data_IF_653613957889
#
_entry.id   IF_653613957889
#
_cell.length_a   1.000
_cell.length_b   1.000
_cell.length_c   1.000
_cell.angle_alpha   90.00
_cell.angle_beta   90.00
_cell.angle_gamma   90.00
#
_symmetry.space_group_name_H-M   'P 1'
#
loop_
_entity.id
_entity.type
_entity.pdbx_description
1 polymer ?
#
# COMPACT_ATOMS: atom_id res chain seq x y z
N UNK A 1 6.00 -21.87 12.28
CA UNK A 1 5.72 -20.81 11.22
C UNK A 1 5.86 -20.58 10.00
N UNK A 2 4.72 -20.75 9.28
CA UNK A 2 4.78 -21.36 7.76
C UNK A 2 5.70 -20.39 6.82
N UNK A 3 5.96 -20.39 5.85
CA UNK A 3 6.67 -19.97 4.95
C UNK A 3 5.94 -19.18 4.04
N UNK A 4 4.60 -19.60 4.18
CA UNK A 4 3.85 -19.29 2.96
C UNK A 4 2.96 -18.01 3.75
N UNK A 5 3.09 -18.14 5.12
CA UNK A 5 2.07 -16.98 5.84
C UNK A 5 2.39 -15.48 5.94
N UNK A 6 2.72 -14.85 4.64
CA UNK A 6 3.50 -13.54 4.77
C UNK A 6 1.84 -12.80 4.28
N UNK A 7 1.38 -12.85 3.61
CA UNK A 7 0.08 -12.12 3.27
C UNK A 7 -1.18 -12.49 4.25
N UNK A 8 -1.00 -13.10 4.74
CA UNK A 8 -1.94 -13.28 6.55
C UNK A 8 -1.35 -12.17 7.48
N UNK A 9 -0.12 -12.41 7.52
CA UNK A 9 0.68 -11.92 8.56
C UNK A 9 0.63 -10.47 8.14
N UNK A 10 1.04 -10.03 7.09
CA UNK A 10 1.00 -8.60 6.82
C UNK A 10 -0.62 -7.77 6.90
N UNK A 11 -1.51 -8.70 6.75
CA UNK A 11 -2.95 -8.50 6.84
C UNK A 11 -2.81 -8.28 8.49
N UNK A 12 -2.60 -8.94 8.96
CA UNK A 12 -2.73 -8.85 10.47
C UNK A 12 -1.98 -7.71 11.11
N UNK A 13 -0.26 -7.27 10.63
CA UNK A 13 0.06 -5.82 10.64
C UNK A 13 -0.89 -4.59 10.44
N UNK A 14 -1.33 -4.86 9.10
CA UNK A 14 -2.48 -3.76 8.66
C UNK A 14 -3.58 -3.41 9.86
N UNK A 15 -4.57 -4.77 10.11
CA UNK A 15 -5.28 -4.57 11.06
C UNK A 15 -5.22 -4.30 12.43
N UNK A 16 -4.20 -4.29 13.12
CA UNK A 16 -3.31 -4.06 14.00
C UNK A 16 -3.41 -2.40 14.35
N UNK A 17 -2.77 -2.00 13.34
CA UNK A 17 -2.43 -0.27 13.11
C UNK A 17 -3.80 0.59 12.59
N UNK A 18 -4.49 -0.08 12.47
CA UNK A 18 -6.12 0.24 12.02
C UNK A 18 -6.37 0.79 11.08
N UNK A 19 -5.39 0.09 10.00
CA UNK A 19 -5.22 0.21 8.38
C UNK A 19 -6.43 -0.84 7.49
N UNK A 20 -6.78 0.02 6.34
CA UNK A 20 -7.83 -1.18 5.32
C UNK A 20 -6.64 -2.24 4.89
N UNK A 21 -6.65 -3.16 4.81
CA UNK A 21 -5.92 -4.16 3.69
C UNK A 21 -6.93 -5.24 2.76
N UNK A 22 -6.38 -4.77 1.73
CA UNK A 22 -6.87 -5.42 0.45
C UNK A 22 -5.39 -6.03 -0.15
N UNK A 23 -5.97 -7.34 -0.74
CA UNK A 23 -5.24 -8.40 -1.34
C UNK A 23 -5.93 -8.71 -2.67
N UNK A 24 -4.99 -8.21 -3.71
CA UNK A 24 -5.18 -8.58 -5.20
C UNK A 24 -4.95 -8.17 -6.03
N UNK A 25 -5.31 -7.86 -7.14
CA UNK A 25 -5.26 -7.41 -8.63
C UNK A 25 -6.11 -6.27 -9.00
N UNK A 26 -5.79 -5.18 -9.64
CA UNK A 26 -6.47 -4.08 -9.74
C UNK A 26 -8.01 -4.18 -10.28
N UNK A 27 -8.18 -5.37 -10.65
CA UNK A 27 -9.82 -5.69 -11.09
C UNK A 27 -10.69 -5.92 -9.87
N UNK A 28 -9.48 -6.43 -9.18
CA UNK A 28 -10.52 -7.47 -7.70
C UNK A 28 -10.79 -6.00 -6.94
N UNK A 29 -9.50 -5.11 -6.71
CA UNK A 29 -9.52 -4.19 -5.86
C UNK A 29 -10.29 -3.08 -6.45
N UNK A 30 -10.77 -2.47 -8.00
CA UNK A 30 -11.60 -1.66 -8.56
C UNK A 30 -13.33 -2.78 -7.74
N UNK A 31 -13.49 -3.71 -7.75
CA UNK A 31 -14.86 -4.47 -7.78
C UNK A 31 -15.01 -4.27 -5.99
N UNK A 32 -14.06 -4.46 -5.36
CA UNK A 32 -14.02 -4.31 -3.77
C UNK A 32 -14.37 -2.08 -3.66
N UNK A 33 -13.38 -1.54 -4.10
CA UNK A 33 -14.11 -0.67 -4.05
C UNK A 33 -15.30 0.43 -4.58
N UNK A 34 -15.89 -0.56 -5.44
CA UNK A 34 -17.11 0.21 -5.66
C UNK A 34 -18.50 -0.74 -4.58
N UNK A 35 -18.25 -1.61 -3.94
CA UNK A 35 -18.71 -1.89 -2.48
C UNK A 35 -18.38 -1.31 -1.07
N UNK A 36 -17.29 -0.98 -0.96
CA UNK A 36 -16.86 -0.04 -0.16
C UNK A 36 -16.49 1.09 0.08
N UNK A 37 -16.99 1.54 1.75
CA UNK A 37 -16.81 2.96 1.62
C UNK A 37 -15.59 2.82 2.74
N UNK A 38 -14.76 3.62 2.35
CA UNK A 38 -13.50 3.73 2.79
C UNK A 38 -13.34 5.35 3.87
N UNK A 39 -13.45 5.74 4.79
CA UNK A 39 -13.18 6.28 5.56
C UNK A 39 -12.25 7.29 5.43
N UNK A 40 -12.64 8.83 5.62
CA UNK A 40 -11.67 9.58 4.79
C UNK A 40 -10.14 9.61 5.93
N UNK A 41 -9.26 9.99 5.18
CA UNK A 41 -7.89 9.92 6.25
C UNK A 41 -7.12 8.35 6.75
N UNK A 42 -8.15 7.76 6.51
CA UNK A 42 -7.76 6.25 6.80
C UNK A 42 -6.68 5.87 5.90
N UNK A 43 -5.57 4.72 6.42
CA UNK A 43 -4.60 4.58 5.38
C UNK A 43 -4.72 2.97 5.11
N UNK A 44 -5.00 2.92 3.35
CA UNK A 44 -5.49 1.82 3.01
C UNK A 44 -4.29 1.46 2.04
N UNK A 45 -3.94 0.16 2.49
CA UNK A 45 -2.88 -0.72 2.08
C UNK A 45 -3.65 -2.40 0.93
N UNK A 46 -2.51 -1.65 -0.08
CA UNK A 46 -3.57 -2.82 -0.93
C UNK A 46 -2.17 -3.36 -1.24
N UNK A 47 -2.19 -4.72 -1.48
CA UNK A 47 -1.03 -5.55 -2.08
C UNK A 47 -1.17 -6.81 -3.07
N UNK A 48 -0.37 -7.07 -4.83
CA UNK A 48 -0.69 -7.66 -4.99
C UNK A 48 0.61 -8.41 -4.90
N UNK A 49 0.61 -9.18 -4.76
CA UNK A 49 2.07 -10.48 -4.62
C UNK A 49 1.82 -11.62 -5.03
N UNK A 50 3.05 -12.19 -5.69
CA UNK A 50 3.27 -13.42 -6.15
C UNK A 50 4.49 -14.28 -5.35
N UNK A 51 4.73 -15.10 -5.12
CA UNK A 51 5.57 -16.13 -4.45
C UNK A 51 6.64 -17.58 -5.53
N UNK A 52 7.41 -17.34 -4.87
CA UNK A 52 8.17 -18.46 -5.96
C UNK A 52 9.34 -19.44 -4.15
N UNK A 53 8.96 -20.42 -4.03
CA UNK A 53 9.48 -21.36 -3.30
C UNK A 53 10.52 -21.47 -3.18
N UNK A 54 11.27 -21.09 -2.05
CA UNK A 54 12.90 -21.68 -2.78
C UNK A 54 13.73 -23.36 -2.07
N UNK A 55 13.76 -24.18 -3.01
CA UNK A 55 13.15 -25.55 -2.65
C UNK A 55 15.18 -25.95 -2.61
N UNK A 56 15.07 -26.67 -1.60
CA UNK A 56 16.77 -27.62 -1.63
C UNK A 56 16.12 -29.19 -0.87
N UNK A 57 16.20 -30.20 -1.71
CA UNK A 57 16.02 -31.58 -0.82
C UNK A 57 14.94 -31.88 -1.16
N UNK A 58 13.81 -31.59 -2.33
CA UNK A 58 12.99 -31.48 -2.36
C UNK A 58 12.07 -30.91 -1.52
N UNK A 59 12.37 -30.07 -0.75
CA UNK A 59 11.43 -29.52 0.38
C UNK A 59 11.90 -27.44 0.35
N UNK A 60 11.02 -26.96 0.34
CA UNK A 60 10.85 -25.12 0.50
C UNK A 60 11.76 -25.05 1.72
N UNK A 61 12.77 -24.08 1.89
CA UNK A 61 13.50 -23.44 2.85
C UNK A 61 13.19 -22.13 3.11
N UNK A 62 12.96 -21.19 1.98
CA UNK A 62 12.65 -19.83 1.82
C UNK A 62 11.67 -19.94 1.04
N UNK A 63 10.97 -18.46 0.92
CA UNK A 63 9.87 -18.01 -0.07
C UNK A 63 9.84 -16.85 -0.18
N UNK A 64 10.43 -16.66 -1.82
CA UNK A 64 10.67 -15.10 -2.23
C UNK A 64 9.08 -14.76 -2.83
N UNK A 65 8.51 -13.21 -2.04
CA UNK A 65 7.55 -12.57 -2.39
C UNK A 65 7.71 -11.78 -2.78
N UNK A 66 6.92 -11.37 -4.18
CA UNK A 66 7.51 -9.99 -5.09
C UNK A 66 5.93 -9.83 -5.40
N UNK A 67 6.20 -8.36 -5.76
CA UNK A 67 4.80 -7.52 -6.80
C UNK A 67 4.73 -6.20 -6.49
N UNK A 68 3.90 -5.75 -6.01
CA UNK A 68 3.67 -4.50 -5.52
C UNK A 68 2.43 -4.01 -4.43
N UNK A 69 3.36 -3.29 -3.04
CA UNK A 69 2.16 -2.67 -2.20
C UNK A 69 2.13 -1.59 -2.73
N UNK A 70 1.06 -0.74 -2.57
CA UNK A 70 0.74 0.30 -2.32
C UNK A 70 0.03 0.58 -1.34
N UNK A 71 0.16 2.29 -0.59
CA UNK A 71 -0.28 2.81 0.26
C UNK A 71 -0.73 4.16 0.11
N UNK A 72 -2.27 4.34 0.35
CA UNK A 72 -2.77 5.55 0.48
C UNK A 72 -3.80 6.02 1.26
N UNK A 73 -4.28 7.06 0.68
CA UNK A 73 -4.80 7.66 1.76
C UNK A 73 -6.17 8.40 1.11
N UNK A 74 -7.78 8.43 1.04
CA UNK A 74 -8.84 8.71 0.62
C UNK A 74 -8.93 10.07 1.22
N UNK A 75 -9.09 10.84 0.08
CA UNK A 75 -8.94 12.51 -0.08
C UNK A 75 -10.55 12.78 0.63
N UNK A 76 -10.54 13.28 1.81
CA UNK A 76 -11.80 14.24 1.63
C UNK A 76 -12.60 14.64 0.47
N UNK A 77 -13.50 15.34 0.60
CA UNK A 77 -14.45 15.75 -0.51
C UNK A 77 -13.87 17.11 -0.88
N UNK A 78 -13.67 18.06 -1.77
CA UNK A 78 -13.15 19.37 -2.35
C UNK A 78 -13.42 20.08 -0.87
N UNK A 79 -14.76 19.99 -0.56
CA UNK A 79 -15.28 21.01 0.85
C UNK A 79 -14.96 20.12 2.16
N UNK A 80 -14.04 19.33 1.97
CA UNK A 80 -13.48 18.55 3.24
C UNK A 80 -12.75 18.66 3.81
N UNK A 81 -11.41 18.73 2.64
CA UNK A 81 -10.52 18.50 2.75
C UNK A 81 -9.30 19.60 3.63
N UNK A 82 -10.47 20.47 4.01
CA UNK A 82 -9.76 21.76 4.23
C UNK A 82 -8.72 22.91 3.25
N UNK A 83 -9.06 22.13 1.89
CA UNK A 83 -8.75 22.85 1.12
C UNK A 83 -10.21 23.52 0.46
N UNK A 84 -9.70 25.20 0.71
CA UNK A 84 -11.00 25.58 0.82
C UNK A 84 -11.51 25.87 -0.96
N UNK A 85 -12.78 26.08 -1.17
CA UNK A 85 -13.20 26.31 -2.53
C UNK A 85 -12.46 27.49 -3.75
N UNK A 86 -11.36 27.59 -2.94
CA UNK A 86 -10.62 28.44 -4.33
C UNK A 86 -9.37 27.67 -4.53
N UNK A 87 -9.29 26.53 -3.80
CA UNK A 87 -8.52 25.64 -3.79
C UNK A 87 -8.92 24.62 -4.95
N UNK A 88 -8.45 24.70 -5.75
CA UNK A 88 -7.73 24.21 -6.67
C UNK A 88 -8.51 23.12 -6.49
N UNK A 89 -8.99 22.85 -7.04
CA UNK A 89 -9.26 21.33 -7.68
C UNK A 89 -8.45 20.54 -7.73
N UNK A 90 -8.39 19.19 -7.45
CA UNK A 90 -6.77 18.67 -7.67
C UNK A 90 -6.05 18.29 -8.53
N UNK A 91 -6.95 18.55 -9.66
CA UNK A 91 -6.48 19.43 -11.13
C UNK A 91 -5.58 20.19 -11.43
N UNK A 92 -5.97 21.39 -10.45
CA UNK A 92 -5.22 22.51 -10.90
C UNK A 92 -4.25 22.74 -9.68
N UNK A 93 -4.20 21.92 -9.06
CA UNK A 93 -2.52 21.58 -7.97
C UNK A 93 -1.36 20.83 -8.85
N UNK A 94 -0.32 21.58 -8.81
CA UNK A 94 0.98 21.49 -9.36
C UNK A 94 1.31 20.17 -8.52
N UNK A 95 2.20 19.26 -8.98
CA UNK A 95 3.13 17.97 -8.64
C UNK A 95 3.57 18.17 -7.37
N UNK A 96 4.02 19.53 -7.65
CA UNK A 96 4.86 20.02 -6.10
C UNK A 96 4.07 20.24 -4.97
N UNK A 97 2.88 21.03 -5.64
CA UNK A 97 1.90 21.26 -4.30
C UNK A 97 1.45 19.95 -3.51
N UNK A 98 1.13 18.79 -4.53
CA UNK A 98 0.59 17.44 -4.05
C UNK A 98 1.84 17.12 -3.04
N UNK A 99 2.70 16.69 -3.63
CA UNK A 99 4.08 16.10 -3.04
C UNK A 99 4.29 16.36 -1.51
N UNK A 100 4.09 17.87 -1.47
CA UNK A 100 4.93 18.44 -0.24
C UNK A 100 3.07 18.06 0.77
N UNK A 101 1.88 18.17 0.38
CA UNK A 101 0.98 18.38 0.95
C UNK A 101 0.63 16.82 1.44
N UNK A 102 0.47 15.76 0.39
CA UNK A 102 0.08 14.41 0.49
C UNK A 102 0.85 13.43 0.47
N UNK A 103 2.01 13.36 -0.76
CA UNK A 103 2.39 12.08 -1.09
C UNK A 103 4.04 12.03 0.18
N UNK A 104 4.47 13.34 0.70
CA UNK A 104 5.77 12.79 0.98
C UNK A 104 5.55 12.25 2.42
N UNK A 105 4.39 12.43 3.04
CA UNK A 105 3.87 11.66 4.53
C UNK A 105 3.64 10.05 4.08
N UNK A 106 3.16 10.00 2.80
CA UNK A 106 2.51 8.47 2.40
C UNK A 106 4.17 7.61 2.08
N UNK A 107 5.03 8.44 1.03
CA UNK A 107 6.15 8.16 1.13
C UNK A 107 7.04 7.47 2.51
N UNK A 108 7.11 8.36 3.16
CA UNK A 108 7.90 8.06 4.38
C UNK A 108 7.24 7.20 5.25
N UNK A 109 5.89 6.93 4.92
CA UNK A 109 4.86 5.92 5.78
C UNK A 109 5.15 4.47 5.22
N UNK A 110 4.86 4.75 3.81
CA UNK A 110 5.64 3.29 2.80
C UNK A 110 6.73 2.44 3.88
N UNK A 111 7.84 3.49 3.38
CA UNK A 111 8.97 2.74 4.11
C UNK A 111 8.76 2.12 5.89
N UNK A 112 8.69 3.17 6.79
CA UNK A 112 7.93 2.65 7.73
C UNK A 112 7.37 1.00 8.32
N UNK A 113 6.24 1.14 7.18
CA UNK A 113 5.51 -0.14 7.19
C UNK A 113 6.33 -0.91 6.75
N UNK A 114 6.95 -0.97 5.56
CA UNK A 114 8.00 -2.42 4.87
C UNK A 114 9.01 -2.49 5.88
N UNK A 115 9.24 -1.83 6.49
CA UNK A 115 10.74 -1.76 7.55
C UNK A 115 10.07 -2.42 8.40
N UNK A 116 9.09 -1.96 9.49
CA UNK A 116 8.68 -2.46 10.82
C UNK A 116 8.04 -3.82 10.77
N UNK A 117 7.10 -4.47 9.42
CA UNK A 117 6.94 -5.37 9.08
C UNK A 117 7.85 -6.23 9.01
N UNK A 118 9.25 -6.24 8.12
CA UNK A 118 10.16 -7.12 7.97
C UNK A 118 10.73 -7.48 9.11
N UNK A 119 11.29 -6.18 9.91
CA UNK A 119 11.88 -6.69 11.37
C UNK A 119 10.98 -6.97 12.28
N UNK A 120 9.77 -6.90 12.60
CA UNK A 120 8.85 -8.01 13.18
C UNK A 120 8.80 -9.18 12.90
N UNK A 121 8.81 -9.83 11.85
CA UNK A 121 8.34 -11.17 11.07
C UNK A 121 9.31 -11.55 10.69
N UNK A 122 10.29 -11.31 10.97
CA UNK A 122 12.09 -12.03 10.22
C UNK A 122 12.03 -12.04 9.25
N UNK A 123 11.91 -10.99 8.29
CA UNK A 123 11.34 -10.85 6.92
C UNK A 123 12.60 -10.23 6.53
N UNK A 124 13.43 -10.42 5.48
CA UNK A 124 14.27 -10.03 5.00
C UNK A 124 13.98 -8.90 3.34
N UNK A 125 13.65 -7.47 3.26
CA UNK A 125 13.32 -6.72 2.16
C UNK A 125 14.64 -6.32 1.49
N UNK A 126 14.48 -7.10 0.17
CA UNK A 126 15.80 -7.07 -0.78
C UNK A 126 15.31 -5.51 -1.64
N UNK A 127 14.21 -5.12 -1.98
CA UNK A 127 14.48 -4.22 -2.75
C UNK A 127 13.10 -3.81 -2.85
N UNK A 128 12.86 -2.50 -2.94
CA UNK A 128 11.80 -1.24 -3.09
C UNK A 128 12.23 -0.09 -4.44
N UNK A 129 11.25 -0.60 -5.12
CA UNK A 129 11.28 0.33 -6.26
C UNK A 129 9.80 0.99 -6.05
N UNK A 130 9.85 2.52 -5.95
CA UNK A 130 8.67 3.13 -5.69
C UNK A 130 8.16 4.37 -6.67
N UNK A 131 7.06 4.63 -6.42
CA UNK A 131 6.22 5.66 -7.72
C UNK A 131 5.20 6.46 -7.68
N UNK A 132 4.68 7.34 -7.51
CA UNK A 132 3.30 8.12 -7.09
C UNK A 132 2.72 7.47 -7.69
N UNK A 133 0.98 6.91 -7.43
CA UNK A 133 -0.14 6.86 -8.02
C UNK A 133 -0.98 7.94 -7.83
N UNK A 134 -1.65 9.07 -8.74
CA UNK A 134 -2.07 9.93 -8.01
C UNK A 134 -3.88 9.06 -8.85
N UNK A 135 -4.84 9.48 -7.89
CA UNK A 135 -6.26 8.83 -8.03
C UNK A 135 -6.44 8.01 -8.65
N UNK A 136 -5.81 6.79 -8.34
CA UNK A 136 -5.64 5.71 -8.32
C UNK A 136 -7.13 4.58 -7.83
N UNK A 137 -7.77 3.70 -8.65
CA UNK A 137 -8.85 3.15 -8.67
C UNK A 137 -10.11 3.66 -8.26
N UNK A 138 -9.94 5.11 -9.38
CA UNK A 138 -11.62 5.60 -9.25
C UNK A 138 -11.66 6.21 -7.52
N UNK A 139 -10.87 5.88 -6.80
CA UNK A 139 -11.27 6.71 -4.92
C UNK A 139 -10.36 8.30 -5.57
N UNK A 140 -11.15 9.08 -4.61
CA UNK A 140 -10.55 10.12 -4.62
C UNK A 140 -9.42 9.84 -3.54
N UNK A 141 -8.31 8.99 -4.08
CA UNK A 141 -7.38 9.03 -3.03
C UNK A 141 -5.99 8.88 -4.00
N UNK A 142 -4.67 9.34 -3.42
CA UNK A 142 -3.64 9.35 -3.87
C UNK A 142 -2.92 7.92 -3.17
N UNK A 143 -1.83 7.75 -3.87
CA UNK A 143 -1.08 6.42 -3.42
C UNK A 143 -0.16 6.67 -3.98
N UNK A 144 0.87 5.93 -2.67
CA UNK A 144 2.53 5.67 -3.60
C UNK A 144 2.52 4.05 -3.44
N UNK A 145 2.84 3.71 -4.12
CA UNK A 145 2.91 2.32 -4.73
C UNK A 145 4.89 1.93 -4.91
N UNK A 146 5.28 0.65 -4.42
CA UNK A 146 6.43 0.22 -4.69
C UNK A 146 6.31 -1.54 -5.39
N UNK A 147 6.76 -1.45 -6.20
CA UNK A 147 7.43 -2.60 -6.37
C UNK A 147 8.24 -3.19 -5.53
N UNK A 148 8.58 -4.40 -4.37
CA UNK A 148 8.93 -5.26 -3.63
C UNK A 148 9.51 -6.17 -3.74
N UNK A 149 10.47 -6.83 -3.51
CA UNK A 149 11.11 -8.52 -3.26
C UNK A 149 10.85 -8.20 -1.67
N UNK A 150 10.29 -9.36 -0.81
CA UNK A 150 10.59 -10.15 0.49
C UNK A 150 11.04 -11.52 0.57
N UNK A 151 11.82 -11.83 1.34
CA UNK A 151 11.95 -13.05 1.78
C UNK A 151 12.02 -13.84 2.88
N UNK A 152 10.91 -14.73 3.01
CA UNK A 152 10.65 -14.89 4.36
C UNK A 152 11.43 -16.64 4.05
#
# INVERSE_FOLDING_TARGET
MSLFSLPSDFRTYCKNKGYYFILGDDAYINAVNDSTVYENNKIIVIADLSFKPNIDNNRPYSVTYSGTIAIGRKRESETDDGITTETVSSLDETFEQKYDNRLQDLSELLMVILSDFACSNDIELNSVNARFDINKFDLNADFVAAQITLTK
#
